data_IF_599755157515
#
_entry.id   IF_599755157515
#
_cell.length_a   1.000
_cell.length_b   1.000
_cell.length_c   1.000
_cell.angle_alpha   90.00
_cell.angle_beta   90.00
_cell.angle_gamma   90.00
#
_symmetry.space_group_name_H-M   'P 1'
#
loop_
_entity.id
_entity.type
_entity.pdbx_description
1 polymer ?
#
# COMPACT_ATOMS: atom_id res chain seq x y z
N UNK A 1 -7.14 -62.56 42.54
CA UNK A 1 -6.47 -61.40 41.66
C UNK A 1 -6.78 -60.27 40.97
N UNK A 2 -7.04 -59.20 41.53
CA UNK A 2 -7.49 -58.27 40.68
C UNK A 2 -6.47 -57.01 39.77
N UNK A 3 -6.85 -57.30 38.59
CA UNK A 3 -5.65 -56.62 38.15
C UNK A 3 -5.96 -55.01 38.00
N UNK A 4 -5.38 -54.07 38.11
CA UNK A 4 -5.57 -52.26 38.35
C UNK A 4 -5.59 -51.79 37.01
N UNK A 5 -6.52 -51.21 36.34
CA UNK A 5 -6.64 -50.53 35.08
C UNK A 5 -5.51 -49.22 35.33
N UNK A 6 -4.47 -49.13 34.90
CA UNK A 6 -3.60 -47.58 34.41
C UNK A 6 -4.01 -46.93 33.50
N UNK A 7 -5.08 -45.71 34.34
CA UNK A 7 -5.62 -44.77 33.27
C UNK A 7 -4.45 -43.68 32.48
N UNK A 8 -4.01 -43.88 31.55
CA UNK A 8 -2.70 -43.31 31.06
C UNK A 8 -3.71 -41.44 30.32
N UNK A 9 -3.16 -40.68 31.70
CA UNK A 9 -3.74 -39.07 31.60
C UNK A 9 -2.97 -38.92 29.97
N UNK A 10 -3.25 -38.47 28.97
CA UNK A 10 -2.97 -37.79 27.88
C UNK A 10 -2.84 -36.19 28.26
N UNK A 11 -1.86 -35.47 29.01
CA UNK A 11 -1.69 -34.11 29.09
C UNK A 11 -1.79 -33.73 27.32
N UNK A 12 -2.77 -33.01 26.63
CA UNK A 12 -3.21 -32.10 25.98
C UNK A 12 -1.98 -30.73 26.20
N UNK A 13 -0.94 -30.48 25.98
CA UNK A 13 -0.46 -29.12 26.33
C UNK A 13 -0.92 -28.37 25.04
N UNK A 14 -1.32 -27.45 25.37
CA UNK A 14 -2.07 -26.29 24.94
C UNK A 14 -1.22 -25.82 23.87
N UNK A 15 -1.25 -25.67 22.33
CA UNK A 15 -0.50 -25.29 21.39
C UNK A 15 -0.67 -23.82 21.41
N UNK A 16 0.37 -23.05 22.37
CA UNK A 16 0.55 -21.48 22.37
C UNK A 16 0.50 -21.18 21.03
N UNK A 17 -0.80 -20.22 20.49
CA UNK A 17 -0.79 -19.46 19.14
C UNK A 17 0.40 -18.08 19.28
N UNK A 18 1.24 -18.53 18.24
CA UNK A 18 2.13 -17.92 17.86
C UNK A 18 1.84 -16.46 17.61
N UNK A 19 2.19 -15.11 18.45
CA UNK A 19 1.47 -13.93 18.71
C UNK A 19 2.22 -13.38 17.15
N UNK A 20 1.50 -12.34 16.99
CA UNK A 20 2.05 -11.45 15.57
C UNK A 20 3.20 -10.52 16.06
N UNK A 21 4.11 -10.42 15.08
CA UNK A 21 5.69 -10.41 15.39
C UNK A 21 6.00 -8.96 14.35
N UNK A 22 6.41 -7.44 14.93
CA UNK A 22 7.08 -7.04 13.99
C UNK A 22 8.90 -7.15 13.68
N UNK A 23 8.93 -7.49 12.92
CA UNK A 23 10.71 -7.33 12.92
C UNK A 23 11.32 -6.34 11.52
N UNK A 24 11.99 -5.80 11.83
CA UNK A 24 13.21 -5.13 11.18
C UNK A 24 14.05 -6.16 10.47
N UNK A 25 13.87 -5.55 8.76
CA UNK A 25 14.51 -6.45 8.42
C UNK A 25 15.54 -5.38 7.02
N UNK A 26 16.39 -6.15 6.48
CA UNK A 26 16.94 -5.21 5.26
C UNK A 26 17.32 -5.98 4.26
N UNK A 27 17.84 -5.08 3.20
CA UNK A 27 18.13 -5.83 2.07
C UNK A 27 19.56 -4.76 1.32
N UNK A 28 20.31 -5.04 0.27
CA UNK A 28 21.35 -4.78 -0.07
C UNK A 28 21.08 -4.48 -1.63
N UNK A 29 21.46 -2.62 -2.25
CA UNK A 29 20.38 -3.10 -3.58
C UNK A 29 21.25 -1.61 -4.07
N UNK A 30 21.96 -1.85 -5.04
CA UNK A 30 23.15 -0.91 -5.37
C UNK A 30 24.63 -1.11 -4.53
N UNK A 31 24.50 -1.66 -3.95
CA UNK A 31 25.32 -1.56 -2.64
C UNK A 31 25.23 -0.13 -1.08
N UNK A 32 24.02 0.27 -1.28
CA UNK A 32 23.02 0.95 -0.25
C UNK A 32 21.85 -0.21 0.52
N UNK A 33 22.23 -0.31 1.71
CA UNK A 33 21.63 -0.79 2.97
C UNK A 33 20.47 -0.42 2.96
N UNK A 34 19.30 -1.11 2.20
CA UNK A 34 17.57 -0.10 2.57
C UNK A 34 17.04 -1.40 3.56
N UNK A 35 16.33 -0.59 4.13
CA UNK A 35 15.31 -1.23 5.59
C UNK A 35 13.69 -1.36 6.03
N UNK A 36 13.03 -2.25 6.25
CA UNK A 36 11.94 -2.62 5.84
C UNK A 36 11.52 -2.90 7.61
N UNK A 37 10.37 -2.43 8.23
CA UNK A 37 9.57 -3.66 9.27
C UNK A 37 8.66 -4.13 8.49
N UNK A 38 8.48 -5.50 8.89
CA UNK A 38 8.14 -6.69 8.68
C UNK A 38 7.29 -6.85 9.66
N UNK A 39 5.78 -7.20 9.46
CA UNK A 39 4.56 -7.80 9.98
C UNK A 39 4.08 -8.57 9.73
N UNK A 40 4.40 -9.82 10.37
CA UNK A 40 3.81 -11.19 10.42
C UNK A 40 2.84 -11.28 11.47
N UNK A 41 1.60 -11.99 10.95
CA UNK A 41 0.19 -12.40 11.41
C UNK A 41 0.07 -13.39 12.03
N UNK A 42 -0.73 -12.82 13.40
CA UNK A 42 -0.71 -13.76 14.27
C UNK A 42 -1.13 -15.33 13.95
N UNK A 43 -0.73 -16.29 14.56
CA UNK A 43 -0.47 -17.92 14.40
C UNK A 43 -0.37 -18.22 12.95
N UNK A 44 0.23 -17.83 12.20
CA UNK A 44 0.76 -17.71 10.67
C UNK A 44 2.29 -18.31 10.59
N UNK A 45 2.79 -18.01 11.34
CA UNK A 45 4.42 -17.97 11.28
C UNK A 45 4.95 -19.30 10.18
N UNK A 46 4.21 -20.19 10.17
CA UNK A 46 5.00 -21.26 9.58
C UNK A 46 3.27 -21.60 8.47
N UNK A 47 2.86 -20.82 8.23
CA UNK A 47 1.54 -21.08 6.64
C UNK A 47 2.50 -20.38 5.68
N UNK A 48 2.60 -21.30 4.52
CA UNK A 48 3.08 -21.34 3.29
C UNK A 48 2.08 -20.86 2.40
N UNK A 49 2.38 -19.71 1.58
CA UNK A 49 1.28 -19.04 0.12
C UNK A 49 0.30 -18.09 0.49
N UNK A 50 1.29 -17.16 1.98
CA UNK A 50 0.30 -15.97 2.45
C UNK A 50 0.70 -15.26 1.46
N UNK A 51 -0.31 -14.01 1.11
CA UNK A 51 -0.39 -12.62 0.65
C UNK A 51 0.60 -11.89 1.52
N UNK A 52 1.00 -10.98 0.34
CA UNK A 52 2.17 -9.81 0.63
C UNK A 52 0.93 -8.69 0.72
N UNK A 53 1.44 -7.83 1.02
CA UNK A 53 0.89 -5.79 0.93
C UNK A 53 1.89 -5.02 1.54
N UNK A 54 2.60 -4.14 0.50
CA UNK A 54 3.59 -3.75 0.78
C UNK A 54 3.03 -2.18 0.98
N UNK A 55 3.07 -1.27 1.91
CA UNK A 55 2.26 -0.32 2.47
C UNK A 55 3.78 0.72 2.50
N UNK A 56 3.57 1.64 1.50
CA UNK A 56 4.51 3.10 1.89
C UNK A 56 4.23 4.47 2.17
N UNK A 57 4.87 4.69 3.09
CA UNK A 57 4.95 5.99 3.81
C UNK A 57 4.95 7.27 3.55
N UNK A 58 4.17 8.32 3.38
CA UNK A 58 4.15 9.69 2.73
C UNK A 58 5.07 10.50 3.19
N UNK A 59 5.58 11.52 1.99
CA UNK A 59 6.67 12.22 2.40
C UNK A 59 6.75 12.62 3.79
N UNK A 60 8.54 12.39 4.23
CA UNK A 60 8.66 12.47 5.47
C UNK A 60 8.50 11.56 6.83
N UNK A 61 7.44 10.40 6.14
CA UNK A 61 7.85 9.34 7.20
C UNK A 61 8.33 8.15 7.01
N UNK A 62 8.10 7.37 7.86
CA UNK A 62 9.42 6.07 7.87
C UNK A 62 8.07 4.90 8.20
N UNK A 63 8.50 3.56 7.35
CA UNK A 63 7.24 2.45 7.98
C UNK A 63 6.56 2.30 8.97
N UNK A 64 7.09 2.85 10.10
CA UNK A 64 6.68 2.59 11.75
C UNK A 64 5.52 3.65 11.29
N UNK A 65 5.46 4.46 10.95
CA UNK A 65 4.41 5.85 10.59
C UNK A 65 3.56 5.27 9.91
N UNK A 66 3.91 4.41 8.59
CA UNK A 66 2.67 3.72 7.52
C UNK A 66 2.14 2.71 8.14
N UNK A 67 2.31 2.29 9.15
CA UNK A 67 1.60 0.65 10.12
C UNK A 67 0.94 1.96 10.84
N UNK A 68 1.00 2.43 12.02
CA UNK A 68 -0.10 3.09 12.36
C UNK A 68 -1.14 4.08 11.60
N UNK A 69 -0.86 4.46 10.93
CA UNK A 69 -1.08 5.51 10.02
C UNK A 69 -2.65 4.54 9.23
N UNK A 70 -2.42 3.47 8.80
CA UNK A 70 -2.88 2.57 7.75
C UNK A 70 -3.95 1.97 9.16
N UNK A 71 -3.11 1.06 10.41
CA UNK A 71 -3.92 -0.14 10.70
C UNK A 71 -3.71 -1.13 10.11
N UNK A 72 -2.99 -1.32 9.39
CA UNK A 72 -3.10 -2.73 8.24
C UNK A 72 -2.63 -3.59 9.15
N UNK A 73 -1.42 -3.72 9.98
CA UNK A 73 -0.96 -4.87 11.20
C UNK A 73 -2.09 -5.31 11.59
N UNK A 74 -3.38 -4.46 12.22
CA UNK A 74 -5.06 -5.55 12.60
C UNK A 74 -5.99 -5.86 11.76
N UNK A 75 -5.84 -5.23 10.84
CA UNK A 75 -6.37 -6.28 8.82
C UNK A 75 -5.48 -7.63 8.94
N UNK A 76 -4.13 -6.90 8.95
CA UNK A 76 -3.20 -8.52 8.37
C UNK A 76 -3.80 -9.82 9.56
N UNK A 77 -3.33 -9.51 10.82
CA UNK A 77 -3.63 -10.48 12.05
C UNK A 77 -5.45 -11.00 12.09
N UNK A 78 -5.87 -10.37 11.26
CA UNK A 78 -7.53 -10.68 11.10
C UNK A 78 -7.93 -11.80 9.56
N UNK A 79 -7.48 -11.02 8.62
CA UNK A 79 -6.88 -11.77 7.21
C UNK A 79 -5.99 -12.91 6.75
N UNK A 80 -4.82 -12.80 7.28
CA UNK A 80 -3.86 -13.75 7.24
C UNK A 80 -3.29 -13.43 6.22
N UNK A 81 -2.29 -12.22 5.87
CA UNK A 81 -1.67 -12.04 5.47
C UNK A 81 -0.24 -10.97 5.75
N UNK A 82 1.02 -10.84 5.01
CA UNK A 82 2.16 -10.26 5.49
C UNK A 82 1.85 -8.72 5.17
N UNK A 83 2.27 -8.07 5.90
CA UNK A 83 2.68 -6.54 5.49
C UNK A 83 3.86 -6.29 5.40
N UNK A 84 4.36 -5.43 4.75
CA UNK A 84 6.39 -4.72 4.44
C UNK A 84 5.81 -3.17 4.65
N UNK A 85 6.52 -2.48 5.52
CA UNK A 85 6.64 -1.40 5.67
C UNK A 85 8.39 -0.95 5.39
N UNK A 86 8.19 -0.76 4.09
CA UNK A 86 9.99 -0.16 3.25
C UNK A 86 10.06 1.44 4.09
N UNK A 87 10.98 1.82 4.20
CA UNK A 87 12.10 2.70 4.88
C UNK A 87 12.35 3.61 3.35
N UNK A 88 12.01 4.64 3.17
CA UNK A 88 12.23 5.64 1.79
C UNK A 88 14.16 5.99 2.11
N UNK A 89 13.55 7.21 0.99
CA UNK A 89 15.73 7.74 1.36
C UNK A 89 15.63 8.82 2.25
N UNK A 90 16.21 9.16 2.75
CA UNK A 90 16.34 10.16 3.70
C UNK A 90 17.57 11.40 3.80
N UNK A 91 17.70 12.26 4.55
CA UNK A 91 19.53 12.84 5.51
C UNK A 91 19.90 11.54 5.83
N UNK A 92 21.29 11.91 5.81
CA UNK A 92 22.21 10.76 6.51
C UNK A 92 22.16 10.33 8.06
N UNK A 93 21.53 11.37 9.04
CA UNK A 93 21.53 11.36 10.59
C UNK A 93 20.06 10.91 10.80
N UNK A 94 18.93 10.59 9.94
CA UNK A 94 18.24 10.50 10.63
C UNK A 94 17.16 9.68 10.08
N UNK A 95 16.44 8.35 11.00
CA UNK A 95 15.51 7.53 9.90
C UNK A 95 13.80 8.17 10.44
N UNK A 96 14.08 9.36 9.24
CA UNK A 96 12.87 10.58 9.72
C UNK A 96 12.98 11.30 8.02
N UNK A 97 12.23 12.11 7.80
CA UNK A 97 12.02 12.34 6.57
C UNK A 97 12.55 12.46 5.47
N UNK A 98 12.11 10.65 5.36
CA UNK A 98 12.57 9.92 4.34
C UNK A 98 11.24 10.14 3.31
N UNK A 99 11.81 10.17 1.87
CA UNK A 99 10.84 10.39 0.80
C UNK A 99 11.07 8.85 -0.03
N UNK A 100 10.43 9.05 -1.24
CA UNK A 100 10.12 8.01 -2.20
C UNK A 100 10.43 8.87 -3.46
N UNK A 101 11.31 8.30 -4.78
CA UNK A 101 11.83 8.85 -5.30
C UNK A 101 10.49 8.19 -6.53
N UNK A 102 9.02 8.73 -6.96
CA UNK A 102 8.14 9.01 -7.49
C UNK A 102 8.11 9.99 -8.58
N UNK A 103 8.86 9.77 -9.46
CA UNK A 103 9.14 10.92 -10.59
C UNK A 103 9.76 12.28 -10.75
N UNK A 104 8.57 13.07 -10.26
CA UNK A 104 8.21 14.18 -9.74
C UNK A 104 8.39 14.46 -8.37
N UNK A 105 8.53 13.93 -7.72
CA UNK A 105 8.27 13.65 -6.15
C UNK A 105 8.74 12.54 -5.79
N UNK A 106 9.95 12.63 -4.27
CA UNK A 106 10.29 14.16 -3.89
C UNK A 106 11.82 13.76 -3.14
N UNK A 107 12.20 15.05 -2.37
CA UNK A 107 13.19 15.10 -1.58
C UNK A 107 13.71 14.67 -1.89
N UNK A 108 14.71 14.18 -0.78
CA UNK A 108 16.12 13.50 -1.05
C UNK A 108 15.87 12.04 -1.67
N UNK A 109 14.67 11.37 -2.21
CA UNK A 109 15.11 9.88 -2.72
C UNK A 109 15.07 10.98 -4.01
N UNK A 110 14.37 11.68 -4.74
CA UNK A 110 14.73 12.19 -6.04
C UNK A 110 15.98 12.56 -6.02
N UNK A 111 16.16 13.38 -5.40
CA UNK A 111 17.74 13.76 -5.27
C UNK A 111 18.69 13.28 -5.58
N UNK A 112 18.53 11.95 -4.91
CA UNK A 112 19.40 10.84 -5.18
C UNK A 112 19.52 10.04 -6.29
N UNK A 113 17.90 10.41 -7.18
CA UNK A 113 17.72 9.25 -8.27
C UNK A 113 17.88 7.81 -7.74
N UNK A 114 17.06 8.19 -6.17
CA UNK A 114 16.95 6.61 -4.96
C UNK A 114 16.54 5.43 -6.51
N UNK A 115 17.18 4.42 -6.22
CA UNK A 115 16.85 2.83 -6.46
C UNK A 115 15.00 2.31 -6.10
N UNK A 116 14.33 3.09 -5.75
CA UNK A 116 13.43 2.54 -4.88
C UNK A 116 12.30 1.47 -5.64
N UNK A 117 12.19 1.36 -6.77
CA UNK A 117 11.73 0.11 -7.63
C UNK A 117 12.42 -0.78 -7.42
N UNK A 118 14.01 -1.01 -7.87
CA UNK A 118 14.80 -2.08 -7.02
C UNK A 118 14.79 -2.72 -5.76
N UNK A 119 14.84 -1.84 -4.80
CA UNK A 119 15.02 -2.05 -3.68
C UNK A 119 13.41 -2.36 -3.09
N UNK A 120 12.55 -2.25 -3.82
CA UNK A 120 10.92 -2.85 -3.71
C UNK A 120 11.14 -4.91 -4.20
N UNK A 121 11.57 -4.32 -5.42
CA UNK A 121 11.81 -5.94 -5.73
C UNK A 121 12.35 -6.84 -5.02
N UNK A 122 13.49 -6.65 -4.71
CA UNK A 122 14.54 -7.23 -3.68
C UNK A 122 13.83 -7.37 -2.68
N UNK A 123 13.27 -6.23 -1.70
CA UNK A 123 12.41 -6.97 -0.44
C UNK A 123 11.10 -7.82 -0.82
N UNK A 124 10.19 -7.53 -1.71
CA UNK A 124 9.99 -8.53 -2.08
C UNK A 124 9.92 -9.81 -2.45
N UNK A 125 11.36 -10.60 -2.81
CA UNK A 125 12.06 -10.94 -3.07
C UNK A 125 12.66 -11.81 -2.10
N UNK A 126 13.51 -11.23 -1.21
CA UNK A 126 13.72 -11.53 0.54
C UNK A 126 12.57 -11.91 1.27
N UNK A 127 11.39 -11.67 1.02
CA UNK A 127 10.05 -11.62 1.62
C UNK A 127 9.43 -13.25 1.25
N UNK A 128 9.62 -12.68 -0.13
CA UNK A 128 8.38 -14.32 -0.69
C UNK A 128 9.63 -15.42 -0.55
N UNK A 129 10.88 -15.68 -0.75
CA UNK A 129 11.47 -16.25 0.13
C UNK A 129 11.81 -17.32 1.42
N UNK A 130 11.38 -15.90 2.82
CA UNK A 130 11.72 -16.10 3.61
C UNK A 130 10.37 -16.79 4.39
N UNK A 131 9.62 -15.95 3.66
CA UNK A 131 8.21 -16.58 4.47
C UNK A 131 7.47 -17.24 3.34
N UNK A 132 7.73 -17.59 2.34
CA UNK A 132 6.63 -18.56 1.85
C UNK A 132 5.83 -18.05 0.74
N UNK A 133 5.47 -16.20 0.66
CA UNK A 133 4.86 -16.16 -0.21
C UNK A 133 4.19 -16.18 -1.30
N UNK A 134 2.57 -16.66 -1.39
CA UNK A 134 2.09 -16.25 -2.99
C UNK A 134 2.65 -15.55 -3.96
N UNK A 135 3.27 -15.51 -4.97
CA UNK A 135 4.04 -14.31 -6.00
C UNK A 135 2.85 -13.85 -6.42
N UNK A 136 1.32 -14.65 -6.82
CA UNK A 136 0.30 -14.08 -7.60
C UNK A 136 -0.47 -13.25 -6.38
N UNK A 137 -0.02 -12.88 -5.27
CA UNK A 137 -0.86 -12.30 -4.35
C UNK A 137 0.05 -11.57 -3.48
N UNK A 138 0.91 -10.41 -4.64
CA UNK A 138 1.61 -9.33 -3.65
C UNK A 138 1.05 -8.15 -4.45
N UNK A 139 0.42 -7.05 -3.30
CA UNK A 139 -0.19 -6.07 -3.71
C UNK A 139 0.64 -4.82 -3.09
N UNK A 140 0.17 -3.25 -3.09
CA UNK A 140 0.62 -2.36 -3.08
C UNK A 140 0.01 -1.16 -2.87
N UNK A 141 0.46 -0.47 -1.25
CA UNK A 141 -0.26 0.61 -1.06
C UNK A 141 0.57 1.35 -0.15
N UNK A 142 -0.04 3.12 0.08
CA UNK A 142 0.24 4.13 0.28
C UNK A 142 -0.11 5.52 0.09
N UNK A 143 0.54 6.32 1.28
CA UNK A 143 -0.38 7.51 0.67
C UNK A 143 0.52 8.53 0.69
N UNK A 144 -0.21 9.67 -0.13
CA UNK A 144 0.79 10.68 -0.51
C UNK A 144 2.01 10.14 -1.07
N UNK A 145 3.11 10.80 -0.86
CA UNK A 145 4.36 10.53 -2.10
C UNK A 145 4.35 8.98 -1.58
N UNK A 146 3.80 8.06 -0.90
CA UNK A 146 3.82 6.70 -0.82
C UNK A 146 3.13 6.03 -1.94
N UNK A 147 2.02 6.80 -2.28
CA UNK A 147 0.50 6.54 -3.28
C UNK A 147 1.19 6.96 -4.81
N UNK A 148 1.97 8.10 -5.04
CA UNK A 148 2.65 8.24 -5.88
C UNK A 148 4.11 6.81 -6.33
N UNK A 149 4.41 6.24 -4.97
CA UNK A 149 5.33 4.88 -5.27
C UNK A 149 4.56 4.35 -5.60
N UNK A 150 3.57 3.81 -4.82
CA UNK A 150 2.46 2.22 -5.75
C UNK A 150 1.89 2.63 -6.96
N UNK A 151 1.71 4.13 -7.48
CA UNK A 151 1.72 3.92 -8.79
C UNK A 151 3.31 3.54 -9.45
N UNK A 152 3.91 3.88 -9.10
CA UNK A 152 5.70 3.46 -9.68
C UNK A 152 5.48 2.48 -10.09
N UNK A 153 5.47 1.46 -9.13
CA UNK A 153 5.68 0.16 -9.06
C UNK A 153 4.84 -0.66 -9.58
N UNK A 154 3.60 -0.13 -9.76
CA UNK A 154 2.42 -0.85 -10.97
C UNK A 154 2.97 -0.19 -12.49
N UNK A 155 3.20 0.86 -12.56
CA UNK A 155 4.37 0.95 -14.18
C UNK A 155 5.32 -0.13 -14.29
N UNK A 156 6.22 0.31 -13.15
CA UNK A 156 7.71 -0.32 -13.64
C UNK A 156 8.19 -1.78 -12.96
N UNK A 157 7.11 -2.32 -12.41
CA UNK A 157 7.06 -3.52 -11.46
C UNK A 157 6.15 -4.27 -11.94
N UNK A 158 4.87 -4.40 -12.99
CA UNK A 158 3.70 -5.19 -12.77
C UNK A 158 4.00 -6.69 -12.59
N UNK A 159 5.15 -6.92 -13.13
CA UNK A 159 5.13 -8.59 -13.00
C UNK A 159 5.17 -8.49 -11.83
N UNK A 160 5.45 -8.27 -10.59
CA UNK A 160 5.40 -8.61 -9.29
C UNK A 160 4.17 -8.06 -8.49
N UNK A 161 3.40 -6.80 -8.69
CA UNK A 161 2.46 -6.78 -8.20
C UNK A 161 0.60 -6.77 -8.74
N UNK A 162 0.27 -7.95 -8.28
CA UNK A 162 -1.38 -7.57 -9.01
C UNK A 162 -2.18 -6.73 -9.28
N UNK A 163 -2.08 -5.69 -7.64
CA UNK A 163 -3.33 -4.61 -7.66
C UNK A 163 -2.15 -3.59 -6.77
N UNK A 164 -2.98 -2.65 -6.62
CA UNK A 164 -2.50 -1.51 -5.92
C UNK A 164 -3.63 -0.70 -5.30
N UNK A 165 -3.59 -0.19 -4.32
CA UNK A 165 -4.54 0.75 -3.56
C UNK A 165 -3.97 2.21 -3.17
N UNK A 166 -3.33 3.16 -4.24
CA UNK A 166 -3.00 4.48 -4.17
C UNK A 166 -3.99 4.86 -3.10
N UNK A 167 -3.74 6.36 -2.05
CA UNK A 167 -4.82 7.09 -1.02
C UNK A 167 -3.87 8.26 -0.96
N UNK A 168 -4.80 9.56 -1.58
CA UNK A 168 -4.48 10.84 -1.80
C UNK A 168 -2.68 11.10 -2.53
N UNK A 169 -2.87 10.42 -3.53
CA UNK A 169 -1.62 10.75 -4.48
C UNK A 169 -1.77 10.37 -5.87
N UNK A 170 -0.93 11.15 -6.94
CA UNK A 170 -1.17 10.88 -8.12
C UNK A 170 -0.06 9.99 -8.96
N UNK A 171 -0.37 10.07 -10.22
CA UNK A 171 0.66 9.14 -11.37
C UNK A 171 0.98 10.41 -12.41
N UNK A 172 2.51 10.82 -11.63
CA UNK A 172 2.87 11.88 -12.46
C UNK A 172 3.95 11.66 -13.22
N UNK A 173 3.65 10.62 -14.58
CA UNK A 173 4.46 10.62 -15.03
C UNK A 173 3.46 9.96 -16.68
N UNK A 174 4.25 10.18 -18.13
CA UNK A 174 3.42 10.03 -19.11
C UNK A 174 4.06 8.45 -20.04
N UNK A 175 4.86 8.09 -19.34
CA UNK A 175 5.73 6.92 -19.47
C UNK A 175 5.24 5.88 -18.89
N UNK A 176 4.22 5.36 -18.20
CA UNK A 176 3.44 3.90 -17.40
C UNK A 176 3.21 2.52 -18.58
N UNK A 177 4.09 2.16 -18.94
CA UNK A 177 4.07 1.17 -19.71
C UNK A 177 3.95 -0.24 -18.94
N UNK A 178 3.19 -0.28 -17.75
CA UNK A 178 3.02 -1.93 -17.24
C UNK A 178 3.17 -3.29 -17.98
N UNK A 179 4.08 -3.96 -18.06
CA UNK A 179 4.25 -5.34 -18.73
C UNK A 179 2.95 -6.34 -18.71
N UNK A 180 2.55 -5.97 -17.35
CA UNK A 180 1.30 -7.01 -17.16
C UNK A 180 -0.03 -6.07 -16.71
N UNK A 181 -1.13 -6.45 -16.57
CA UNK A 181 -2.62 -5.60 -16.17
C UNK A 181 -2.40 -5.46 -14.53
N UNK A 182 -2.73 -4.41 -13.90
CA UNK A 182 -2.79 -3.88 -12.29
C UNK A 182 -3.96 -3.51 -11.90
N UNK A 183 -4.69 -4.20 -11.36
CA UNK A 183 -5.92 -4.04 -10.73
C UNK A 183 -5.72 -2.35 -9.52
N UNK A 184 -6.63 -1.52 -10.03
CA UNK A 184 -6.56 -0.24 -8.95
C UNK A 184 -7.82 -0.24 -8.42
N UNK A 185 -7.21 0.06 -6.86
CA UNK A 185 -8.29 0.58 -5.86
C UNK A 185 -7.87 1.85 -5.37
N UNK A 186 -8.16 3.32 -5.55
CA UNK A 186 -8.05 4.52 -5.32
C UNK A 186 -8.59 5.27 -4.85
N UNK A 187 -8.48 6.44 -3.46
CA UNK A 187 -9.36 6.78 -2.69
C UNK A 187 -8.44 8.63 -2.63
N UNK A 188 -9.77 9.23 -2.83
CA UNK A 188 -9.07 10.83 -2.99
C UNK A 188 -10.32 11.54 -2.00
N UNK A 189 -9.38 12.48 -1.23
CA UNK A 189 -10.16 13.54 -0.71
C UNK A 189 -10.77 14.63 -1.69
N UNK A 190 -11.72 15.10 -2.03
CA UNK A 190 -12.04 16.08 -3.18
C UNK A 190 -11.46 17.64 -2.75
N UNK A 191 -11.28 17.96 -1.44
CA UNK A 191 -11.05 19.10 -0.73
C UNK A 191 -9.09 18.88 -0.22
N UNK A 192 -8.25 17.94 -1.36
CA UNK A 192 -7.14 17.80 -0.80
C UNK A 192 -6.02 18.69 -1.34
N UNK A 193 -5.23 19.54 -0.72
CA UNK A 193 -4.18 21.10 -1.12
C UNK A 193 -3.34 20.33 -1.13
N UNK A 194 -2.81 19.07 -0.55
CA UNK A 194 -1.23 19.00 -0.90
C UNK A 194 -1.42 17.77 -2.43
N UNK A 195 -1.92 17.30 -2.60
CA UNK A 195 -1.97 16.10 -4.24
C UNK A 195 -3.30 16.53 -4.96
N UNK A 196 -3.64 17.54 -5.30
CA UNK A 196 -5.22 18.15 -5.51
C UNK A 196 -5.86 17.18 -6.61
N UNK A 197 -6.72 17.09 -6.36
CA UNK A 197 -8.08 15.94 -6.57
C UNK A 197 -8.04 16.36 -8.47
N UNK A 198 -8.23 17.50 -8.49
CA UNK A 198 -8.25 18.19 -9.71
C UNK A 198 -7.08 18.27 -10.81
N UNK A 199 -5.91 18.20 -9.67
CA UNK A 199 -4.61 17.94 -10.24
C UNK A 199 -3.76 19.23 -10.48
N UNK A 200 -2.86 19.88 -10.82
CA UNK A 200 -2.19 21.28 -10.72
C UNK A 200 -1.10 21.35 -9.72
N UNK A 201 -0.37 22.46 -9.28
CA UNK A 201 0.58 22.55 -8.45
C UNK A 201 -0.30 22.71 -7.10
N UNK A 202 0.64 21.30 -6.23
CA UNK A 202 0.28 21.75 -4.75
C UNK A 202 -0.39 23.02 -3.92
N UNK A 203 -1.45 23.41 -3.22
CA UNK A 203 -1.39 24.72 -2.74
C UNK A 203 -0.62 24.80 -1.52
N UNK A 204 -0.62 23.28 -0.91
CA UNK A 204 0.56 23.09 0.42
C UNK A 204 1.58 21.84 0.04
N UNK A 205 2.97 22.69 -0.01
CA UNK A 205 3.46 21.67 -0.59
C UNK A 205 5.17 21.31 0.37
N UNK A 206 5.61 20.61 1.24
CA UNK A 206 6.75 20.58 1.95
C UNK A 206 7.96 20.09 1.02
N UNK A 207 7.51 19.71 -0.29
CA UNK A 207 8.77 19.52 -1.00
C UNK A 207 9.14 20.78 -1.66
N UNK A 208 10.58 21.12 -1.87
CA UNK A 208 11.20 21.74 -3.05
C UNK A 208 10.99 21.72 -4.43
N UNK A 209 10.63 20.60 -5.05
CA UNK A 209 10.79 20.52 -6.20
C UNK A 209 9.56 20.90 -6.87
N UNK A 210 9.32 21.64 -7.86
CA UNK A 210 8.31 22.22 -8.45
C UNK A 210 7.38 21.49 -9.16
N UNK A 211 6.13 20.85 -9.26
CA UNK A 211 5.37 19.78 -9.62
C UNK A 211 4.11 20.41 -10.37
N UNK A 212 3.57 19.69 -11.06
CA UNK A 212 1.88 19.74 -11.25
C UNK A 212 1.26 18.32 -11.44
N UNK A 213 0.56 17.99 -10.16
CA UNK A 213 0.08 16.87 -10.25
C UNK A 213 -0.91 16.35 -11.70
N UNK A 214 -0.85 15.34 -11.91
CA UNK A 214 -2.20 14.62 -12.73
C UNK A 214 -3.71 14.40 -11.82
N UNK A 215 -4.60 14.75 -12.97
CA UNK A 215 -5.90 14.54 -11.88
C UNK A 215 -5.96 13.28 -11.75
N UNK A 216 -6.96 13.22 -10.29
CA UNK A 216 -7.74 11.58 -10.63
C UNK A 216 -8.14 11.06 -11.33
N UNK A 217 -9.09 11.68 -11.90
CA UNK A 217 -9.92 11.80 -13.05
C UNK A 217 -9.10 11.14 -14.33
N UNK A 218 -7.98 11.72 -14.46
CA UNK A 218 -6.47 11.39 -15.35
C UNK A 218 -6.36 10.65 -15.21
N UNK A 219 -5.90 9.97 -14.02
CA UNK A 219 -5.29 8.77 -13.98
C UNK A 219 -6.28 7.71 -13.93
N UNK A 220 -7.30 7.31 -13.45
CA UNK A 220 -8.45 6.37 -13.03
C UNK A 220 -8.92 6.18 -14.72
N UNK A 221 -8.69 7.44 -15.42
CA UNK A 221 -9.18 7.05 -17.12
C UNK A 221 -7.94 6.12 -17.81
N UNK A 222 -6.78 6.39 -17.55
CA UNK A 222 -5.27 5.75 -17.71
C UNK A 222 -5.57 4.42 -17.62
N UNK A 223 -5.63 3.84 -16.04
CA UNK A 223 -5.97 2.64 -15.70
C UNK A 223 -7.15 1.70 -16.46
N UNK A 224 -8.41 2.42 -16.64
CA UNK A 224 -9.58 1.97 -16.95
C UNK A 224 -9.11 1.45 -18.36
N UNK A 225 -8.42 2.60 -18.97
CA UNK A 225 -8.06 2.04 -20.23
C UNK A 225 -7.06 1.33 -20.56
N UNK A 226 -6.41 1.45 -19.89
CA UNK A 226 -4.95 0.02 -19.94
C UNK A 226 -5.20 -1.15 -19.15
N UNK A 227 -6.67 -1.32 -18.23
CA UNK A 227 -6.61 -3.02 -18.28
C UNK A 227 -8.40 -3.29 -18.64
N UNK A 228 -8.36 -2.23 -20.35
CA UNK A 228 -9.48 -2.55 -21.41
C UNK A 228 -11.04 -2.67 -19.87
N UNK A 229 -11.49 -1.29 -19.36
CA UNK A 229 -12.71 -2.03 -18.56
C UNK A 229 -13.61 -0.57 -19.32
N UNK A 230 -14.70 -0.71 -19.31
CA UNK A 230 -16.37 0.14 -20.11
C UNK A 230 -15.85 0.95 -19.50
N UNK A 231 -16.53 2.78 -19.90
CA UNK A 231 -16.68 3.69 -19.83
C UNK A 231 -18.06 4.06 -20.19
N UNK A 232 -19.04 4.85 -19.41
CA UNK A 232 -18.57 4.50 -18.26
C UNK A 232 -18.15 4.40 -16.87
N UNK A 233 -17.97 4.50 -15.70
CA UNK A 233 -18.47 3.53 -14.75
C UNK A 233 -19.59 3.21 -14.04
N UNK A 234 -19.79 2.35 -13.68
CA UNK A 234 -21.02 2.16 -12.23
C UNK A 234 -21.11 3.24 -11.02
N UNK A 235 -21.59 3.88 -11.04
CA UNK A 235 -21.96 4.69 -9.90
C UNK A 235 -22.13 4.81 -8.53
N UNK A 236 -22.17 4.75 -7.13
CA UNK A 236 -22.61 5.03 -6.40
C UNK A 236 -22.42 5.43 -5.22
N UNK A 237 -23.09 6.35 -4.08
CA UNK A 237 -23.05 7.45 -3.34
C UNK A 237 -23.63 6.80 -2.10
N UNK A 238 -22.81 6.99 -0.75
CA UNK A 238 -23.12 6.75 0.75
C UNK A 238 -22.19 7.94 1.26
N UNK A 239 -23.52 8.60 1.76
CA UNK A 239 -22.60 10.31 2.12
C UNK A 239 -22.25 11.28 1.84
N UNK A 240 -21.25 11.58 2.09
CA UNK A 240 -20.07 11.87 1.54
C UNK A 240 -18.50 11.21 0.16
N UNK A 241 -18.91 9.73 0.43
CA UNK A 241 -18.47 9.04 -0.39
C UNK A 241 -19.16 8.88 -1.78
N UNK A 242 -18.44 8.98 -2.63
CA UNK A 242 -18.95 7.99 -4.06
C UNK A 242 -17.37 7.48 -4.72
N UNK A 243 -18.31 6.45 -5.18
CA UNK A 243 -17.54 5.21 -5.84
C UNK A 243 -17.84 5.19 -6.36
N UNK A 244 -16.81 4.84 -7.62
CA UNK A 244 -17.01 4.53 -8.79
C UNK A 244 -15.86 2.83 -9.53
N UNK A 245 -17.28 2.37 -9.95
CA UNK A 245 -16.57 1.08 -10.27
C UNK A 245 -16.55 0.58 -12.20
N UNK A 246 -15.38 0.55 -12.42
CA UNK A 246 -15.16 0.13 -14.01
C UNK A 246 -15.21 -1.31 -14.15
N UNK A 247 -16.08 -1.61 -14.95
CA UNK A 247 -15.98 -3.10 -15.16
C UNK A 247 -14.99 -3.43 -16.08
N UNK A 248 -14.38 -4.18 -16.08
CA UNK A 248 -13.21 -4.82 -16.97
C UNK A 248 -13.42 -5.89 -17.95
N UNK A 249 -12.47 -6.23 -18.98
CA UNK A 249 -12.80 -7.17 -19.85
C UNK A 249 -12.49 -8.47 -19.28
N UNK A 250 -11.55 -8.58 -18.51
CA UNK A 250 -10.82 -9.68 -17.39
C UNK A 250 -11.79 -9.76 -16.04
N UNK A 251 -12.32 -10.41 -15.83
CA UNK A 251 -12.97 -10.14 -14.55
C UNK A 251 -11.45 -10.72 -13.40
N UNK A 252 -11.02 -10.65 -13.75
CA UNK A 252 -9.49 -10.65 -12.51
C UNK A 252 -8.82 -9.24 -12.41
N UNK A 253 -9.39 -8.41 -13.69
CA UNK A 253 -8.53 -6.78 -13.75
C UNK A 253 -9.69 -5.85 -12.92
N UNK A 254 -9.53 -5.00 -12.58
CA UNK A 254 -10.68 -3.98 -11.43
C UNK A 254 -9.91 -2.68 -11.19
N UNK A 255 -10.45 -1.67 -11.95
CA UNK A 255 -10.29 -0.59 -11.54
C UNK A 255 -11.70 0.17 -10.67
N UNK A 256 -11.03 0.67 -9.61
CA UNK A 256 -12.31 1.48 -8.60
C UNK A 256 -11.52 2.72 -8.25
N UNK A 257 -12.46 3.70 -8.06
CA UNK A 257 -12.12 5.09 -7.22
C UNK A 257 -13.22 5.39 -6.30
N UNK A 258 -12.73 5.50 -4.97
CA UNK A 258 -13.60 6.27 -3.90
C UNK A 258 -13.15 7.71 -3.84
N UNK A 259 -13.94 8.39 -4.29
CA UNK A 259 -13.59 9.90 -4.34
C UNK A 259 -14.74 10.56 -2.49
N UNK A 260 -14.27 11.30 -1.69
CA UNK A 260 -15.03 11.39 -0.39
C UNK A 260 -15.06 12.74 -0.53
N UNK A 261 -15.98 13.73 -0.60
CA UNK A 261 -16.06 14.72 -0.77
C UNK A 261 -16.33 15.57 0.49
N UNK A 262 -15.42 16.96 0.39
CA UNK A 262 -14.69 17.49 1.67
C UNK A 262 -13.61 16.73 2.42
N UNK A 263 -13.18 16.29 2.44
CA UNK A 263 -12.08 15.20 2.82
C UNK A 263 -10.84 16.17 2.10
N UNK A 264 -9.92 16.18 3.04
CA UNK A 264 -8.73 16.60 2.62
C UNK A 264 -7.59 15.35 2.30
N UNK A 265 -6.49 16.03 3.08
CA UNK A 265 -4.92 15.03 2.76
C UNK A 265 -4.87 13.84 3.80
N UNK A 266 -6.13 12.88 3.74
CA UNK A 266 -6.01 11.65 5.07
C UNK A 266 -6.06 10.73 4.00
N UNK A 267 -5.53 9.34 4.95
CA UNK A 267 -6.35 7.98 5.04
C UNK A 267 -7.35 7.79 5.84
N UNK A 268 -8.79 7.25 4.29
CA UNK A 268 -9.74 7.03 5.30
C UNK A 268 -9.90 6.25 6.57
N UNK A 269 -10.97 6.59 6.98
CA UNK A 269 -10.94 5.59 8.53
C UNK A 269 -9.54 4.93 8.96
N UNK A 270 -8.42 5.91 8.91
CA UNK A 270 -6.59 5.52 9.56
C UNK A 270 -7.06 6.51 10.74
N UNK A 271 -5.83 6.39 10.92
CA UNK A 271 -4.89 7.69 12.17
C UNK A 271 -4.67 8.70 11.53
N UNK A 272 -5.23 9.81 12.23
CA UNK A 272 -4.15 11.32 11.45
C UNK A 272 -3.16 11.17 11.95
N UNK A 273 -2.14 11.93 11.01
CA UNK A 273 -0.63 11.90 10.47
C UNK A 273 -0.02 12.77 12.35
N UNK A 274 0.88 12.08 12.64
CA UNK A 274 1.74 13.14 13.39
C UNK A 274 2.45 14.46 13.05
N UNK A 275 2.45 15.21 12.68
CA UNK A 275 2.23 16.64 12.08
C UNK A 275 1.11 17.46 12.15
N UNK A 276 0.83 17.90 13.11
CA UNK A 276 -0.47 19.29 13.40
C UNK A 276 0.08 20.12 12.01
N UNK A 277 -0.92 19.88 10.82
CA UNK A 277 -0.92 21.06 9.48
C UNK A 277 -0.54 20.39 8.32
N UNK A 278 -0.08 18.95 8.37
CA UNK A 278 0.82 18.18 7.73
C UNK A 278 -0.61 17.12 6.82
N UNK A 279 -1.32 16.67 7.60
CA UNK A 279 -2.57 15.51 7.39
C UNK A 279 -3.94 16.08 7.90
N UNK A 280 -4.72 16.31 7.06
CA UNK A 280 -6.18 16.43 7.49
C UNK A 280 -6.79 15.04 8.50
N UNK A 281 -7.75 15.56 8.84
CA UNK A 281 -8.08 14.44 10.11
C UNK A 281 -8.81 13.14 8.75
N UNK A 282 -8.89 12.00 9.17
CA UNK A 282 -9.50 10.85 8.69
C UNK A 282 -11.12 10.88 8.43
N UNK A 283 -11.96 10.48 7.08
CA UNK A 283 -13.28 10.72 7.35
C UNK A 283 -13.16 9.01 8.58
N UNK A 284 -14.54 9.01 9.08
CA UNK A 284 -14.88 7.55 9.58
C UNK A 284 -16.11 6.99 8.58
N UNK A 285 -16.67 7.27 7.96
CA UNK A 285 -17.07 6.84 6.32
C UNK A 285 -17.21 5.67 5.60
N UNK A 286 -15.65 5.31 5.58
CA UNK A 286 -15.05 4.37 5.02
C UNK A 286 -13.88 3.86 5.67
N UNK A 287 -13.28 2.54 5.77
CA UNK A 287 -11.92 2.23 6.02
C UNK A 287 -11.52 1.93 4.60
N UNK A 288 -10.52 2.92 4.32
CA UNK A 288 -9.62 2.73 3.30
C UNK A 288 -8.80 1.02 3.39
N UNK A 289 -8.46 0.75 4.76
CA UNK A 289 -7.50 -0.51 4.77
C UNK A 289 -8.18 -1.81 4.04
N UNK A 290 -9.58 -1.60 4.92
CA UNK A 290 -10.68 -2.94 4.93
C UNK A 290 -11.43 -3.06 2.83
N UNK A 291 -11.46 -1.88 2.83
CA UNK A 291 -11.91 -2.05 0.94
C UNK A 291 -10.76 -2.56 0.70
N UNK A 292 -9.35 -1.73 0.49
CA UNK A 292 -8.82 -1.89 -0.65
C UNK A 292 -8.11 -3.80 0.16
N UNK A 293 -7.97 -4.19 1.42
CA UNK A 293 -7.95 -5.28 1.46
C UNK A 293 -8.95 -6.58 0.38
N UNK A 294 -10.40 -6.26 0.63
CA UNK A 294 -11.13 -6.91 0.08
C UNK A 294 -11.21 -6.74 -1.64
N UNK A 295 -11.05 -5.55 -2.30
CA UNK A 295 -10.54 -5.83 -3.18
C UNK A 295 -8.94 -6.33 -3.73
N UNK A 296 -8.03 -6.71 -3.39
CA UNK A 296 -6.85 -7.34 -3.23
C UNK A 296 -7.17 -8.83 -3.36
N UNK A 297 -7.80 -9.25 -2.28
CA UNK A 297 -8.58 -10.61 -1.96
C UNK A 297 -9.34 -11.20 -3.76
N UNK A 298 -10.19 -9.97 -4.56
CA UNK A 298 -10.58 -10.80 -5.60
C UNK A 298 -9.60 -10.48 -6.89
N UNK A 299 -8.21 -10.20 -6.67
CA UNK A 299 -7.77 -9.14 -7.33
C UNK A 299 -6.18 -9.83 -7.42
N UNK A 300 -6.22 -11.21 -7.60
CA UNK A 300 -4.90 -12.16 -7.51
C UNK A 300 -4.17 -12.68 -9.28
N UNK A 301 -3.06 -11.89 -9.51
CA UNK A 301 -2.90 -12.33 -10.62
C UNK A 301 -3.37 -13.71 -11.17
N UNK A 302 -3.31 -13.80 -12.59
CA UNK A 302 -3.30 -14.91 -13.23
C UNK A 302 -2.83 -16.48 -12.46
#
# INVERSE_FOLDING_TARGET
MRVPLLALLVALAPLAAAQSADVERSVVVGGVKRTYLLHLPAGRASASGLPLVVVYHGGGGNGRNAARMSGMDAKADRAGFVVAYPNGTGPALANALLTWNAWLCCGTALDRRADDVGFTRAMVEAIARDQGIDRRRVYATGMSNGAMMAYRVACEAADVFAAIAPVAGAQDTDDCRPSAPVSVIAFHGTADHHVKYDGGAPDVSLDRHPRADKSVATTIAFWAWRDRCATPPARSRNGHVLHETYTCESPRTGVELYAIDGQGHAWPGGTAGLRAGNVDLPTSEISATDLMWDFFARHPKP
#
